data_IF_455422716426
#
_entry.id   IF_455422716426
#
_cell.length_a   1.000
_cell.length_b   1.000
_cell.length_c   1.000
_cell.angle_alpha   90.00
_cell.angle_beta   90.00
_cell.angle_gamma   90.00
#
_symmetry.space_group_name_H-M   'P 1'
#
loop_
_entity.id
_entity.type
_entity.pdbx_description
1 polymer ?
#
# COMPACT_ATOMS: atom_id res chain seq x y z
N UNK A 1 16.81 -9.92 14.03
CA UNK A 1 16.26 -9.88 12.52
C UNK A 1 16.76 -9.52 11.64
N UNK A 2 17.46 -10.14 10.62
CA UNK A 2 17.64 -9.15 9.69
C UNK A 2 16.69 -9.62 8.42
N UNK A 3 15.59 -8.84 8.79
CA UNK A 3 14.37 -9.18 7.83
C UNK A 3 14.58 -8.41 6.67
N UNK A 4 14.59 -8.50 5.60
CA UNK A 4 14.68 -7.73 4.35
C UNK A 4 13.63 -6.67 4.29
N UNK A 5 13.31 -5.72 4.60
CA UNK A 5 12.62 -4.84 4.15
C UNK A 5 11.78 -4.78 2.39
N UNK A 6 11.18 -4.90 1.87
CA UNK A 6 10.98 -4.97 0.51
C UNK A 6 9.75 -4.07 0.17
N UNK A 7 9.92 -3.30 -1.47
CA UNK A 7 9.06 -2.53 -1.66
C UNK A 7 7.88 -2.82 -1.48
N UNK A 8 6.66 -2.47 -1.02
CA UNK A 8 5.14 -2.87 -1.12
C UNK A 8 5.42 -3.13 0.59
N UNK A 9 6.20 -3.33 1.64
CA UNK A 9 5.81 -3.90 2.82
C UNK A 9 5.45 -2.58 3.53
N UNK A 10 4.98 -2.54 5.10
CA UNK A 10 4.55 -1.74 5.96
C UNK A 10 5.20 -1.40 6.96
N UNK A 11 5.82 -0.71 7.59
CA UNK A 11 6.39 -0.87 8.89
C UNK A 11 4.87 -0.05 10.09
N UNK A 12 5.26 -0.22 10.93
CA UNK A 12 3.87 0.83 12.44
C UNK A 12 5.16 0.87 13.32
N UNK A 13 5.27 1.89 13.49
CA UNK A 13 5.79 2.62 14.18
C UNK A 13 5.23 2.47 15.72
N UNK A 14 5.95 2.72 16.91
CA UNK A 14 5.69 2.68 18.32
C UNK A 14 4.76 3.89 18.76
N UNK A 15 4.29 4.81 18.23
CA UNK A 15 3.57 5.97 17.59
C UNK A 15 1.97 5.24 17.28
N UNK A 16 2.03 4.53 16.62
CA UNK A 16 1.24 3.72 16.03
C UNK A 16 1.33 4.35 14.05
N UNK A 17 2.01 5.16 13.93
CA UNK A 17 1.99 5.61 12.22
C UNK A 17 2.68 4.49 11.66
N UNK A 18 2.03 4.67 10.68
CA UNK A 18 2.23 3.20 9.34
C UNK A 18 2.88 4.12 7.97
N UNK A 19 4.00 3.65 7.78
CA UNK A 19 5.23 3.58 6.60
C UNK A 19 5.06 2.62 5.56
N UNK A 20 5.18 3.38 4.68
CA UNK A 20 5.36 2.03 3.35
C UNK A 20 6.64 1.98 3.08
N UNK A 21 7.11 1.21 2.72
CA UNK A 21 8.69 1.27 2.18
C UNK A 21 8.62 1.15 0.95
N UNK A 22 10.00 1.44 0.77
CA UNK A 22 10.46 1.82 -0.54
C UNK A 22 12.04 1.33 -0.86
N UNK A 23 11.52 1.29 -2.28
CA UNK A 23 13.06 -0.07 -3.01
C UNK A 23 13.55 -1.03 -1.83
N UNK A 24 14.56 -1.85 -2.70
CA UNK A 24 14.77 -3.23 -2.10
C UNK A 24 16.14 -3.16 -1.41
N UNK A 25 16.48 -1.99 -1.18
CA UNK A 25 18.02 -2.18 -0.38
C UNK A 25 17.82 -0.72 0.70
N UNK A 26 17.93 -1.56 1.45
CA UNK A 26 18.21 -0.44 3.13
C UNK A 26 19.92 -0.33 3.75
N UNK A 27 19.81 0.78 4.31
CA UNK A 27 21.28 0.47 5.45
C UNK A 27 20.65 -0.38 6.74
N UNK A 28 21.64 -1.19 7.20
CA UNK A 28 22.06 -2.26 8.13
C UNK A 28 21.15 -1.78 9.58
N UNK A 29 20.73 -0.14 9.67
CA UNK A 29 20.66 -0.22 10.74
C UNK A 29 19.14 0.79 10.97
N UNK A 30 18.48 0.43 9.21
CA UNK A 30 17.31 0.94 8.97
C UNK A 30 16.19 0.81 8.06
N UNK A 31 15.09 1.26 7.98
CA UNK A 31 14.15 0.96 6.71
C UNK A 31 13.91 2.05 5.79
N UNK A 32 14.12 2.26 4.70
CA UNK A 32 13.66 3.34 4.11
C UNK A 32 11.96 3.27 3.49
N UNK A 33 11.93 4.79 4.11
CA UNK A 33 9.90 4.55 4.00
C UNK A 33 9.24 5.33 4.40
N UNK A 34 8.45 5.81 3.88
CA UNK A 34 7.87 7.05 4.05
C UNK A 34 6.39 6.95 4.54
N UNK A 35 5.64 7.60 5.34
CA UNK A 35 4.42 8.12 6.19
C UNK A 35 3.32 7.95 5.13
N UNK A 36 2.49 7.15 5.45
CA UNK A 36 1.46 6.23 4.64
C UNK A 36 -0.02 7.35 5.53
N UNK A 37 0.26 6.27 6.80
CA UNK A 37 -0.76 6.62 7.63
C UNK A 37 -0.80 7.23 9.04
N UNK A 38 -1.12 8.29 9.46
CA UNK A 38 -0.56 8.54 10.62
C UNK A 38 -2.09 8.60 11.87
N UNK A 39 -1.84 8.54 12.81
CA UNK A 39 -2.74 8.65 13.90
C UNK A 39 -3.45 10.07 13.66
N UNK A 40 -4.54 9.97 13.99
CA UNK A 40 -5.24 11.82 13.88
C UNK A 40 -5.30 11.86 14.97
N UNK A 41 -4.52 11.25 16.10
CA UNK A 41 -4.40 12.34 17.32
C UNK A 41 -2.58 12.69 17.65
N UNK A 42 -1.59 12.30 16.78
CA UNK A 42 -0.36 12.58 16.37
C UNK A 42 -0.84 14.15 15.30
N UNK A 43 -1.20 14.21 14.36
CA UNK A 43 -1.60 15.47 13.51
C UNK A 43 -2.76 16.48 13.78
N UNK A 44 -1.67 17.45 14.56
CA UNK A 44 -3.26 18.76 14.63
C UNK A 44 -3.52 19.45 13.25
N UNK A 45 -4.34 19.64 12.76
CA UNK A 45 -4.77 19.86 11.96
C UNK A 45 -4.51 21.90 11.54
N UNK A 46 -4.04 22.57 12.41
CA UNK A 46 -4.05 23.55 13.16
C UNK A 46 -2.24 23.83 12.78
N UNK A 47 -1.22 22.86 12.65
CA UNK A 47 0.12 22.59 12.37
C UNK A 47 0.53 23.04 11.36
N UNK A 48 -0.42 22.36 9.98
CA UNK A 48 -0.47 22.84 8.52
C UNK A 48 -0.78 24.27 8.10
N UNK A 49 -0.13 24.73 7.28
CA UNK A 49 -0.04 26.20 6.31
C UNK A 49 -2.18 25.65 5.93
N UNK A 50 -2.68 26.64 5.88
CA UNK A 50 -3.75 26.48 5.35
C UNK A 50 -4.13 26.12 3.37
N UNK A 51 -3.27 25.95 2.68
CA UNK A 51 -2.84 25.17 1.67
C UNK A 51 -2.39 24.10 1.79
N UNK A 52 -2.13 23.81 2.71
CA UNK A 52 -1.29 21.94 3.27
C UNK A 52 -2.55 21.19 4.36
N UNK A 53 -3.66 21.55 3.91
CA UNK A 53 -4.52 21.51 5.35
C UNK A 53 -5.24 20.16 4.07
N UNK A 54 -5.06 19.26 4.87
CA UNK A 54 -6.03 17.64 4.79
C UNK A 54 -7.29 18.05 3.63
N UNK A 55 -8.33 17.53 2.53
CA UNK A 55 -8.98 16.94 2.38
C UNK A 55 -8.95 15.44 3.52
N UNK A 56 -9.23 14.90 4.08
CA UNK A 56 -9.23 13.95 5.20
C UNK A 56 -9.79 12.79 4.62
N UNK A 57 -8.67 11.51 4.15
CA UNK A 57 -9.23 10.57 3.58
C UNK A 57 -9.01 9.82 5.12
N UNK A 58 -10.09 9.78 6.14
CA UNK A 58 -9.78 8.64 7.46
C UNK A 58 -10.08 7.45 6.68
N UNK A 59 -9.57 6.75 7.89
CA UNK A 59 -9.46 5.06 7.65
C UNK A 59 -10.15 5.04 9.39
N UNK A 60 -10.31 4.12 9.87
CA UNK A 60 -10.89 2.95 11.24
C UNK A 60 -10.04 1.96 10.87
N UNK A 61 -8.94 1.63 11.85
CA UNK A 61 -8.42 0.63 12.24
C UNK A 61 -9.80 -0.48 12.75
N UNK A 62 -9.34 -2.02 12.99
CA UNK A 62 -10.14 -2.58 13.86
C UNK A 62 -10.70 -2.16 15.17
N UNK A 63 -9.32 -1.52 15.73
CA UNK A 63 -10.16 -1.22 17.15
C UNK A 63 -10.22 0.32 17.22
N UNK A 64 -11.15 0.90 16.53
CA UNK A 64 -11.55 2.03 16.12
C UNK A 64 -10.98 3.24 16.38
N UNK A 65 -9.18 3.38 16.00
CA UNK A 65 -8.17 4.32 15.83
C UNK A 65 -8.59 5.13 14.19
N UNK A 66 -8.78 5.99 14.48
CA UNK A 66 -8.12 7.33 12.95
C UNK A 66 -7.12 7.39 12.59
N UNK A 67 -7.01 7.25 11.48
CA UNK A 67 -6.34 7.43 10.33
C UNK A 67 -6.47 8.45 9.45
N UNK A 68 -5.28 9.32 9.62
CA UNK A 68 -5.32 10.16 8.32
C UNK A 68 -4.17 9.30 7.38
N UNK A 69 -4.65 9.09 5.37
CA UNK A 69 -4.57 8.61 4.36
C UNK A 69 -3.38 10.26 3.95
N UNK A 70 -1.87 9.86 3.91
CA UNK A 70 -1.08 10.79 3.33
C UNK A 70 -1.01 10.09 1.77
N UNK A 71 -1.76 11.13 0.63
CA UNK A 71 -0.66 10.77 -0.99
C UNK A 71 0.37 11.54 -1.57
N UNK A 72 0.20 12.86 -0.76
CA UNK A 72 0.87 13.82 -1.82
C UNK A 72 2.31 14.21 -0.79
N UNK A 73 3.30 13.75 -1.83
CA UNK A 73 4.74 13.72 -1.62
C UNK A 73 5.39 14.95 -0.84
N UNK A 74 4.93 15.94 -0.73
CA UNK A 74 4.99 17.25 -0.40
C UNK A 74 4.48 17.07 1.00
N UNK A 75 3.55 16.68 1.58
CA UNK A 75 2.91 16.44 2.73
C UNK A 75 3.64 15.52 3.20
N UNK A 76 4.28 14.41 2.93
CA UNK A 76 4.85 13.32 3.08
C UNK A 76 6.37 14.17 3.95
N UNK A 77 6.82 14.73 3.21
CA UNK A 77 8.00 15.81 3.28
C UNK A 77 7.94 16.51 4.70
N UNK A 78 6.73 17.37 4.57
CA UNK A 78 6.36 18.17 5.93
C UNK A 78 6.01 17.49 7.34
N UNK A 79 5.55 16.56 7.09
CA UNK A 79 5.15 15.87 8.15
C UNK A 79 6.66 14.65 8.73
N UNK A 80 7.54 14.21 8.18
CA UNK A 80 8.42 14.19 8.29
C UNK A 80 9.31 15.20 8.97
N UNK A 81 9.19 16.30 8.79
CA UNK A 81 10.47 17.47 9.13
C UNK A 81 9.52 17.71 10.61
N UNK A 82 8.00 17.88 10.33
CA UNK A 82 7.77 18.15 11.83
C UNK A 82 6.84 17.14 13.01
N UNK A 83 6.74 15.97 12.60
CA UNK A 83 6.36 14.71 13.66
C UNK A 83 7.82 13.94 13.28
N UNK A 84 8.30 13.76 12.62
CA UNK A 84 9.35 12.79 12.66
C UNK A 84 10.96 13.44 12.46
N UNK A 85 11.22 14.87 13.16
CA UNK A 85 12.59 15.22 12.89
C UNK A 85 13.70 14.23 13.08
N UNK A 86 13.83 13.17 13.88
CA UNK A 86 14.80 12.60 14.01
C UNK A 86 14.94 11.49 13.44
N UNK A 87 14.26 11.19 12.49
CA UNK A 87 14.57 10.14 11.37
C UNK A 87 15.57 10.61 10.92
N UNK A 88 16.75 9.76 10.26
CA UNK A 88 18.00 9.85 9.80
C UNK A 88 18.08 10.39 7.83
N UNK A 89 18.17 11.42 7.88
CA UNK A 89 18.05 11.88 6.44
C UNK A 89 19.06 11.05 5.71
N UNK A 90 18.73 10.06 4.66
CA UNK A 90 19.62 9.45 4.17
C UNK A 90 20.11 10.24 2.50
N UNK A 91 21.32 10.89 2.19
CA UNK A 91 21.85 11.42 0.68
C UNK A 91 22.30 10.57 -0.33
N UNK A 92 21.71 9.95 -1.01
CA UNK A 92 22.16 9.55 -2.25
C UNK A 92 22.38 9.79 -3.28
N UNK A 93 23.74 9.81 -3.88
CA UNK A 93 24.11 10.81 -5.22
C UNK A 93 23.57 10.41 -5.97
N UNK A 94 22.34 9.75 -6.64
CA UNK A 94 21.27 9.96 -7.70
C UNK A 94 20.20 10.81 -7.00
N UNK A 95 19.61 11.24 -5.66
CA UNK A 95 18.87 11.95 -5.43
C UNK A 95 19.27 13.25 -5.12
N UNK A 96 18.47 14.16 -5.76
CA UNK A 96 18.21 15.32 -5.32
C UNK A 96 17.78 15.94 -4.01
N UNK A 97 17.15 14.93 -3.46
CA UNK A 97 16.20 14.99 -1.97
C UNK A 97 17.03 13.80 -0.98
N UNK A 98 17.29 13.82 0.27
CA UNK A 98 17.21 13.25 0.64
C UNK A 98 16.04 12.27 1.18
N UNK A 99 16.45 10.87 1.19
CA UNK A 99 15.21 10.23 1.91
C UNK A 99 15.29 10.11 3.22
N UNK A 100 14.11 9.72 4.27
CA UNK A 100 14.08 8.96 5.34
C UNK A 100 14.04 7.27 5.50
N UNK A 101 15.39 7.74 6.81
CA UNK A 101 15.64 6.22 7.09
C UNK A 101 14.76 6.33 8.72
N UNK A 102 13.77 5.18 8.57
CA UNK A 102 13.79 4.88 10.00
C UNK A 102 14.25 3.92 10.70
N UNK A 103 14.98 4.20 11.83
CA UNK A 103 15.80 3.75 12.73
C UNK A 103 15.04 2.37 13.10
N UNK A 104 15.59 0.93 13.38
CA UNK A 104 14.86 -0.62 13.42
C UNK A 104 14.54 -0.44 14.81
N UNK A 105 15.39 0.79 15.94
CA UNK A 105 14.73 0.60 17.13
C UNK A 105 12.96 1.73 17.53
N UNK A 106 12.75 2.04 16.27
CA UNK A 106 11.43 2.73 16.42
C UNK A 106 10.81 2.30 15.68
N UNK A 107 10.71 0.99 14.77
CA UNK A 107 10.10 0.18 14.43
C UNK A 107 8.93 -1.15 15.55
N UNK A 108 7.64 -0.96 15.25
CA UNK A 108 7.05 -1.79 16.07
C UNK A 108 7.11 -3.01 16.01
N UNK A 109 6.33 -3.14 14.52
CA UNK A 109 5.83 -4.06 13.74
C UNK A 109 6.18 -3.94 12.36
N UNK A 110 6.67 -4.81 11.78
CA UNK A 110 6.54 -5.42 10.32
C UNK A 110 5.70 -5.93 9.53
N UNK A 111 4.91 -5.48 8.36
CA UNK A 111 3.99 -6.14 7.92
C UNK A 111 4.47 -6.53 6.45
N UNK A 112 4.58 -8.01 6.36
CA UNK A 112 4.28 -8.09 5.26
C UNK A 112 3.06 -8.97 4.50
N UNK A 113 3.11 -8.33 3.16
CA UNK A 113 2.12 -8.99 2.33
C UNK A 113 1.84 -10.16 2.07
N UNK A 114 2.62 -10.69 2.37
CA UNK A 114 2.94 -12.75 1.81
C UNK A 114 2.00 -13.25 3.09
N UNK A 115 1.92 -12.45 4.22
CA UNK A 115 0.90 -13.29 5.31
C UNK A 115 -0.33 -12.98 5.18
N UNK A 116 -0.82 -11.62 4.77
CA UNK A 116 -2.27 -10.81 4.37
C UNK A 116 -3.12 -12.81 4.30
N UNK A 117 -2.94 -13.19 3.65
CA UNK A 117 -3.71 -14.79 2.86
C UNK A 117 -3.92 -15.15 3.98
N UNK A 118 -2.86 -15.58 4.60
CA UNK A 118 -2.73 -16.91 5.61
C UNK A 118 -3.10 -16.41 6.95
N UNK A 119 -3.32 -14.98 7.29
CA UNK A 119 -3.88 -14.42 8.49
C UNK A 119 -5.26 -14.24 8.43
N UNK A 120 -5.68 -13.91 7.06
CA UNK A 120 -7.08 -14.20 6.57
C UNK A 120 -7.80 -15.30 6.41
N UNK A 121 -7.29 -16.48 6.23
CA UNK A 121 -7.86 -17.53 6.20
C UNK A 121 -7.62 -17.93 7.70
N UNK A 122 -6.75 -17.86 8.62
CA UNK A 122 -6.75 -18.59 10.28
C UNK A 122 -7.93 -17.49 10.78
N UNK A 123 -8.01 -16.43 10.94
CA UNK A 123 -9.21 -15.70 11.14
C UNK A 123 -10.81 -15.55 11.24
N UNK A 124 -10.98 -16.21 10.13
CA UNK A 124 -11.92 -16.08 9.25
C UNK A 124 -12.94 -17.13 8.68
N UNK A 125 -12.02 -18.63 9.42
CA UNK A 125 -12.67 -19.66 9.70
C UNK A 125 -14.15 -20.26 10.38
N UNK A 126 -14.83 -18.86 10.71
CA UNK A 126 -15.80 -19.24 11.59
C UNK A 126 -16.78 -17.94 11.57
N UNK A 127 -16.89 -17.23 10.64
CA UNK A 127 -17.61 -15.93 10.15
C UNK A 127 -18.60 -15.80 9.35
N UNK A 128 -20.00 -16.73 9.47
CA UNK A 128 -20.84 -16.32 8.53
C UNK A 128 -21.46 -15.63 7.63
N UNK A 129 -21.54 -14.15 8.67
CA UNK A 129 -21.98 -12.82 8.66
C UNK A 129 -21.26 -11.54 8.50
N UNK A 130 -19.82 -11.80 8.34
CA UNK A 130 -19.06 -10.48 8.41
C UNK A 130 -19.68 -9.48 6.90
N UNK A 131 -19.69 -8.27 6.64
CA UNK A 131 -20.02 -7.67 6.13
C UNK A 131 -18.86 -7.59 4.79
N UNK A 132 -19.05 -7.38 3.65
CA UNK A 132 -17.70 -7.51 2.78
C UNK A 132 -16.78 -6.41 2.77
N UNK A 133 -15.51 -6.96 2.74
CA UNK A 133 -14.27 -6.00 2.78
C UNK A 133 -13.70 -6.23 1.18
N UNK A 134 -13.06 -5.02 1.10
CA UNK A 134 -11.86 -4.64 0.01
C UNK A 134 -10.78 -5.83 0.12
N UNK A 135 -10.28 -6.17 1.52
CA UNK A 135 -9.56 -7.17 2.38
C UNK A 135 -10.32 -9.08 1.42
N UNK A 136 -11.42 -8.85 1.63
CA UNK A 136 -12.31 -10.01 0.87
C UNK A 136 -12.00 -10.22 -0.26
N UNK A 137 -12.50 -9.22 -0.91
CA UNK A 137 -12.09 -8.89 -2.43
C UNK A 137 -10.72 -9.38 -2.83
N UNK A 138 -9.65 -9.00 -1.89
CA UNK A 138 -8.49 -9.01 -2.24
C UNK A 138 -7.78 -10.62 -2.18
N UNK A 139 -8.43 -10.96 -1.21
CA UNK A 139 -8.10 -12.67 -1.02
C UNK A 139 -8.52 -13.69 -1.86
N UNK A 140 -10.03 -13.25 -2.31
CA UNK A 140 -10.70 -13.92 -3.23
C UNK A 140 -10.10 -13.75 -5.01
N UNK A 141 -9.75 -12.82 -4.94
CA UNK A 141 -8.95 -12.24 -6.04
C UNK A 141 -7.73 -13.26 -6.83
N UNK A 142 -6.89 -13.17 -5.41
CA UNK A 142 -5.45 -14.02 -5.16
C UNK A 142 -5.84 -15.51 -5.56
N UNK A 143 -6.99 -16.10 -4.56
CA UNK A 143 -6.90 -17.47 -4.63
C UNK A 143 -7.25 -17.69 -6.30
N UNK A 144 -8.34 -17.28 -6.90
CA UNK A 144 -8.84 -16.76 -8.19
C UNK A 144 -7.57 -16.28 -9.21
N UNK A 145 -6.70 -15.91 -9.04
CA UNK A 145 -5.33 -16.15 -10.00
C UNK A 145 -4.27 -17.35 -9.20
N UNK A 146 -4.45 -17.10 -8.21
CA UNK A 146 -3.08 -18.95 -8.19
C UNK A 146 -4.00 -20.11 -8.38
N UNK A 147 -5.23 -20.17 -8.61
CA UNK A 147 -6.27 -21.68 -9.35
C UNK A 147 -5.72 -21.68 -10.61
N UNK A 148 -6.34 -20.37 -11.24
CA UNK A 148 -6.04 -20.37 -12.57
C UNK A 148 -4.71 -20.44 -13.23
N UNK A 149 -3.59 -19.76 -12.80
CA UNK A 149 -2.53 -19.54 -13.36
C UNK A 149 -1.70 -20.61 -13.27
N UNK A 150 -1.99 -21.41 -12.15
CA UNK A 150 -1.16 -21.84 -11.14
C UNK A 150 -0.03 -21.53 -10.43
N UNK A 151 0.08 -20.18 -10.17
CA UNK A 151 0.94 -19.43 -9.45
C UNK A 151 0.74 -20.27 -7.85
N UNK A 152 1.80 -20.70 -7.43
CA UNK A 152 1.45 -20.63 -6.03
C UNK A 152 1.04 -19.86 -4.90
N UNK A 153 0.00 -19.46 -3.87
CA UNK A 153 -0.29 -18.33 -2.95
C UNK A 153 0.51 -17.61 -2.58
N UNK A 154 2.26 -18.84 -1.84
CA UNK A 154 2.73 -18.06 -0.81
C UNK A 154 3.73 -17.32 -1.80
N UNK A 155 3.83 -17.14 -3.33
CA UNK A 155 3.81 -16.46 -4.20
C UNK A 155 2.83 -15.13 -4.78
N UNK A 156 1.75 -14.91 -4.07
CA UNK A 156 1.07 -13.79 -3.58
C UNK A 156 1.16 -13.12 -2.97
N UNK A 157 0.83 -11.66 -2.79
CA UNK A 157 0.93 -11.11 -1.56
C UNK A 157 -0.22 -9.81 -1.54
N UNK A 158 -0.62 -9.05 -0.76
CA UNK A 158 -1.52 -8.41 -0.77
C UNK A 158 -1.12 -7.10 0.09
N UNK A 159 -0.72 -5.39 -0.45
CA UNK A 159 -0.31 -4.57 0.03
C UNK A 159 -1.35 -3.38 0.33
N UNK A 160 -1.02 -2.43 0.74
CA UNK A 160 -1.75 -1.03 0.46
C UNK A 160 -2.64 -1.26 2.06
N UNK A 161 -4.05 -0.35 1.55
CA UNK A 161 -5.21 -0.21 2.93
C UNK A 161 -5.06 -1.45 3.64
N UNK A 162 -5.35 -2.39 2.92
CA UNK A 162 -5.94 -3.66 3.27
C UNK A 162 -4.36 -4.66 4.13
N UNK A 163 -2.88 -4.30 3.56
CA UNK A 163 -2.50 -4.77 4.82
C UNK A 163 -1.92 -3.74 5.97
N UNK A 164 -2.33 -2.81 5.87
CA UNK A 164 -2.20 -2.01 7.31
C UNK A 164 -3.66 -2.62 8.07
N UNK A 165 -4.85 -3.15 7.29
CA UNK A 165 -6.15 -3.28 8.15
C UNK A 165 -6.69 -1.81 8.30
N UNK A 166 -6.74 -1.28 7.18
CA UNK A 166 -7.28 0.31 7.07
C UNK A 166 -7.59 0.25 5.73
N UNK A 167 -8.45 -0.84 5.27
CA UNK A 167 -9.33 -0.48 3.84
C UNK A 167 -10.47 -0.34 4.13
N UNK A 168 -11.52 -0.04 3.25
CA UNK A 168 -12.66 0.41 3.12
C UNK A 168 -13.26 -0.25 1.65
N UNK A 169 -14.52 -0.49 2.16
CA UNK A 169 -15.31 -0.87 0.33
C UNK A 169 -14.95 -0.24 -0.96
N UNK A 170 -14.32 0.73 -0.96
CA UNK A 170 -13.98 1.73 -1.89
C UNK A 170 -12.24 1.34 -2.54
N UNK A 171 -11.39 0.74 -1.07
CA UNK A 171 -10.10 0.45 -1.10
C UNK A 171 -9.85 0.42 -2.79
N UNK A 172 -9.15 0.40 -3.50
CA UNK A 172 -8.35 -0.45 -4.05
C UNK A 172 -7.75 -1.72 -3.76
N UNK A 173 -7.38 -2.66 -4.51
CA UNK A 173 -6.62 -4.04 -4.43
C UNK A 173 -5.62 -3.96 -4.47
N UNK A 174 -4.23 -3.42 -4.11
CA UNK A 174 -2.85 -3.52 -4.26
C UNK A 174 -2.49 -5.31 -3.86
N UNK A 175 -1.61 -5.98 -5.48
CA UNK A 175 -1.17 -7.03 -4.98
C UNK A 175 0.07 -7.29 -5.23
N UNK A 176 1.10 -8.14 -4.96
CA UNK A 176 2.30 -8.50 -5.25
C UNK A 176 2.64 -9.73 -5.64
N UNK A 177 2.90 -9.71 -6.49
CA UNK A 177 4.05 -11.19 -7.20
C UNK A 177 5.25 -11.12 -7.27
N UNK A 178 5.59 -12.37 -6.41
CA UNK A 178 6.97 -12.58 -6.11
C UNK A 178 7.31 -13.53 -6.58
N UNK A 179 8.44 -13.18 -7.34
CA UNK A 179 9.77 -14.26 -8.52
C UNK A 179 8.94 -13.96 -10.24
N UNK A 180 10.03 -14.04 -10.69
CA UNK A 180 9.86 -13.41 -12.60
C UNK A 180 9.17 -14.55 -12.77
N UNK A 181 9.70 -15.65 -12.92
CA UNK A 181 8.62 -17.20 -13.91
C UNK A 181 6.82 -16.97 -12.94
N UNK A 182 6.63 -16.61 -11.60
CA UNK A 182 5.21 -15.95 -11.29
C UNK A 182 4.57 -15.13 -11.82
N UNK A 183 5.73 -13.68 -11.71
CA UNK A 183 5.30 -12.61 -12.84
C UNK A 183 4.73 -13.20 -14.00
N UNK A 184 5.43 -13.45 -14.76
CA UNK A 184 5.24 -13.75 -16.08
C UNK A 184 3.79 -14.85 -16.53
N UNK A 185 3.70 -15.90 -15.87
CA UNK A 185 2.26 -16.51 -15.38
C UNK A 185 1.55 -15.79 -15.62
N UNK A 186 1.55 -15.01 -14.23
CA UNK A 186 -0.05 -14.07 -14.10
C UNK A 186 0.02 -12.97 -15.37
N UNK A 187 0.79 -12.71 -15.91
CA UNK A 187 0.91 -11.76 -16.85
C UNK A 187 0.23 -12.45 -18.13
N UNK A 188 0.91 -13.39 -18.36
CA UNK A 188 0.38 -14.22 -19.48
C UNK A 188 -1.09 -14.91 -19.00
N UNK A 189 -1.39 -15.38 -18.33
CA UNK A 189 -2.92 -15.79 -17.81
C UNK A 189 -4.03 -14.08 -18.21
N UNK A 190 -3.19 -13.60 -17.22
CA UNK A 190 -4.55 -11.64 -17.60
C UNK A 190 -4.87 -11.44 -18.77
N UNK A 191 -3.34 -11.52 -19.87
CA UNK A 191 -3.38 -10.92 -21.13
C UNK A 191 -4.29 -12.29 -21.77
N UNK A 192 -4.12 -13.61 -21.41
CA UNK A 192 -5.42 -14.64 -22.10
C UNK A 192 -6.86 -13.96 -22.00
N UNK A 193 -6.97 -14.08 -20.84
CA UNK A 193 -8.27 -13.60 -20.54
C UNK A 193 -8.61 -12.50 -20.67
N UNK A 194 -7.94 -11.71 -20.91
CA UNK A 194 -8.60 -10.00 -21.36
C UNK A 194 -8.91 -9.76 -22.87
N UNK A 195 -8.44 -11.17 -23.63
CA UNK A 195 -8.64 -11.36 -25.13
C UNK A 195 -9.55 -11.96 -25.56
N UNK A 196 -9.48 -12.92 -24.90
CA UNK A 196 -11.09 -14.20 -25.02
C UNK A 196 -11.99 -14.09 -24.04
N UNK A 197 -12.63 -13.14 -23.89
CA UNK A 197 -13.58 -12.63 -22.51
C UNK A 197 -14.62 -13.38 -22.45
N UNK A 198 -15.20 -14.12 -23.86
CA UNK A 198 -16.51 -14.85 -23.49
C UNK A 198 -16.82 -16.68 -22.77
N UNK A 199 -15.48 -16.75 -22.13
CA UNK A 199 -15.21 -18.23 -21.45
C UNK A 199 -14.65 -18.03 -20.07
N UNK A 200 -14.04 -17.25 -19.83
CA UNK A 200 -12.96 -17.44 -18.25
C UNK A 200 -13.81 -16.91 -17.12
N UNK A 201 -13.53 -17.59 -15.78
CA UNK A 201 -14.54 -17.42 -14.61
C UNK A 201 -13.81 -15.59 -14.36
N UNK A 202 -13.03 -15.40 -14.69
CA UNK A 202 -12.32 -14.30 -14.28
C UNK A 202 -13.19 -13.15 -14.62
N UNK A 203 -13.16 -13.31 -16.17
CA UNK A 203 -14.16 -12.40 -16.96
C UNK A 203 -14.88 -11.48 -16.91
N UNK A 204 -15.87 -12.28 -15.67
CA UNK A 204 -17.11 -12.00 -15.17
C UNK A 204 -16.96 -11.09 -14.12
N UNK A 205 -15.70 -11.10 -13.12
CA UNK A 205 -15.74 -10.77 -12.04
C UNK A 205 -14.48 -9.07 -12.17
N UNK A 206 -13.82 -9.24 -13.44
CA UNK A 206 -12.52 -8.24 -13.56
C UNK A 206 -12.75 -8.13 -15.24
N UNK A 207 -12.92 -6.59 -15.20
CA UNK A 207 -12.60 -6.01 -16.76
C UNK A 207 -11.11 -5.55 -16.81
N UNK A 208 -10.45 -4.89 -17.90
CA UNK A 208 -9.71 -3.78 -18.33
C UNK A 208 -10.48 -2.92 -18.17
N UNK A 209 -9.52 -1.57 -17.85
CA UNK A 209 -10.09 -0.09 -18.27
C UNK A 209 -10.16 0.31 -19.34
N UNK A 210 -11.24 0.59 -19.82
CA UNK A 210 -11.53 1.12 -21.20
C UNK A 210 -11.06 2.56 -21.80
N UNK A 211 -10.69 2.77 -22.64
CA UNK A 211 -10.38 4.15 -22.91
C UNK A 211 -11.22 5.35 -21.80
N UNK A 212 -12.37 5.26 -22.01
CA UNK A 212 -13.28 6.36 -21.00
C UNK A 212 -12.88 6.13 -19.34
N UNK A 213 -12.36 4.72 -18.83
CA UNK A 213 -12.12 4.58 -17.68
C UNK A 213 -10.66 5.19 -17.00
N UNK A 214 -9.63 5.19 -18.30
CA UNK A 214 -8.11 5.94 -18.60
C UNK A 214 -8.27 7.50 -18.46
N UNK A 215 -9.55 7.76 -19.16
CA UNK A 215 -9.76 9.45 -19.29
C UNK A 215 -9.91 9.74 -18.00
N UNK A 216 -11.20 9.03 -17.19
CA UNK A 216 -11.53 9.52 -15.75
C UNK A 216 -9.93 9.23 -14.88
N UNK A 217 -9.68 8.37 -15.06
CA UNK A 217 -8.79 8.21 -13.87
C UNK A 217 -7.56 8.92 -14.07
N UNK A 218 -6.99 9.53 -15.68
CA UNK A 218 -5.84 10.11 -15.55
C UNK A 218 -6.51 11.69 -15.13
N UNK A 219 -7.85 12.06 -15.17
CA UNK A 219 -7.99 13.29 -15.11
C UNK A 219 -8.32 13.53 -13.38
N UNK A 220 -8.14 12.12 -12.74
CA UNK A 220 -8.55 12.32 -11.21
C UNK A 220 -7.17 12.40 -10.99
N UNK A 221 -5.80 11.84 -11.22
CA UNK A 221 -4.35 11.62 -10.96
C UNK A 221 -3.63 12.15 -10.99
N UNK A 222 -4.23 13.40 -12.40
CA UNK A 222 -3.17 14.08 -12.68
C UNK A 222 -3.09 15.76 -12.20
N UNK A 223 -3.59 16.65 -11.56
CA UNK A 223 -4.00 17.47 -10.86
C UNK A 223 -3.46 17.34 -9.68
N UNK A 224 -3.18 16.81 -9.12
CA UNK A 224 -2.62 16.38 -8.39
C UNK A 224 -0.49 16.22 -8.15
N UNK A 225 0.02 16.16 -9.42
CA UNK A 225 1.39 15.90 -9.20
C UNK A 225 2.24 16.62 -9.87
N UNK A 226 1.94 18.50 -9.94
CA UNK A 226 2.45 19.31 -10.36
C UNK A 226 3.49 19.60 -9.55
N UNK A 227 4.61 19.35 -9.65
CA UNK A 227 6.06 19.28 -9.11
C UNK A 227 6.19 20.67 -10.05
N UNK A 228 6.32 21.91 -9.47
CA UNK A 228 6.45 23.16 -9.68
C UNK A 228 7.72 22.97 -8.86
N UNK A 229 9.15 23.25 -10.03
CA UNK A 229 10.17 23.39 -9.67
C UNK A 229 10.25 24.96 -9.80
N UNK A 230 10.38 25.89 -8.46
CA UNK A 230 10.31 27.25 -8.56
C UNK A 230 12.16 27.40 -9.30
N UNK A 231 12.33 27.88 -10.40
CA UNK A 231 13.70 28.40 -10.87
C UNK A 231 14.29 29.04 -9.68
#
# INVERSE_FOLDING_TARGET
>A
MNDFSLEGDMIRLRDGAFFEVKGFSHPSNGVVAFPRYIPSNLLSLEELPPQDRFSPRYRRSEKDREYRKIYDIGKKFLILQHLYPSLIPLKHPRYSFAIPQVPMHLIQQHLHPEDVIGLYTQNFQDKSHSTPTALQDAVEFCQLLSEESGVSLKNLGITGSCLGGLDQLTSDIDIIVYGYDASLKIREYLYKTFRHFSQDPLSQKIHPYTSDDLSILYSLRVPGKHISMSQ
#
